data_IF_391131742999
#
_entry.id   IF_391131742999
#
_cell.length_a   1.000
_cell.length_b   1.000
_cell.length_c   1.000
_cell.angle_alpha   90.00
_cell.angle_beta   90.00
_cell.angle_gamma   90.00
#
_symmetry.space_group_name_H-M   'P 1'
#
loop_
_entity.id
_entity.type
_entity.pdbx_description
1 polymer ?
#
# COMPACT_ATOMS: atom_id res chain seq x y z
N UNK A 1 -15.04 24.35 -8.74
CA UNK A 1 -14.20 24.36 -7.84
C UNK A 1 -14.02 22.71 -7.61
N UNK A 2 -13.10 21.99 -8.17
CA UNK A 2 -13.17 20.22 -8.31
C UNK A 2 -13.03 19.86 -6.46
N UNK A 3 -13.50 19.15 -6.44
CA UNK A 3 -13.96 18.64 -5.16
C UNK A 3 -12.03 17.86 -4.69
N UNK A 4 -11.80 17.96 -3.57
CA UNK A 4 -10.65 17.03 -3.02
C UNK A 4 -10.51 15.45 -3.63
N UNK A 5 -12.05 14.89 -3.54
CA UNK A 5 -12.04 13.49 -4.41
C UNK A 5 -11.89 13.30 -5.63
N UNK A 6 -12.12 14.65 -6.51
CA UNK A 6 -12.02 14.45 -8.11
C UNK A 6 -10.40 14.64 -8.41
N UNK A 7 -10.16 15.25 -7.45
CA UNK A 7 -7.94 15.95 -7.56
C UNK A 7 -7.62 14.22 -7.38
N UNK A 8 -7.69 13.65 -6.08
CA UNK A 8 -7.54 12.27 -5.31
C UNK A 8 -7.21 11.29 -7.20
N UNK A 9 -9.02 11.14 -7.54
CA UNK A 9 -8.79 10.23 -8.50
C UNK A 9 -8.01 10.39 -10.32
N UNK A 10 -8.01 12.01 -10.17
CA UNK A 10 -7.34 12.00 -11.25
C UNK A 10 -5.57 11.26 -10.86
N UNK A 11 -5.09 12.00 -9.31
CA UNK A 11 -3.75 11.74 -9.02
C UNK A 11 -3.70 9.99 -9.40
N UNK A 12 -4.06 9.19 -8.76
CA UNK A 12 -4.53 7.71 -8.55
C UNK A 12 -4.44 7.45 -10.32
N UNK A 13 -5.46 7.65 -11.09
CA UNK A 13 -5.57 7.72 -12.32
C UNK A 13 -3.96 7.67 -13.00
N UNK A 14 -3.01 8.91 -13.00
CA UNK A 14 -2.47 9.48 -13.47
C UNK A 14 -0.52 7.87 -13.12
N UNK A 15 -0.75 8.02 -11.78
CA UNK A 15 -0.19 6.59 -10.95
C UNK A 15 -0.59 5.59 -11.78
N UNK A 16 -1.47 5.23 -11.82
CA UNK A 16 -1.59 3.26 -12.11
C UNK A 16 -1.68 3.91 -14.00
N UNK A 17 -1.48 4.70 -14.58
CA UNK A 17 -1.48 4.55 -15.60
C UNK A 17 0.37 4.27 -15.99
N UNK A 18 1.16 5.63 -15.18
CA UNK A 18 2.96 5.21 -15.43
C UNK A 18 2.79 3.85 -14.92
N UNK A 19 2.42 2.97 -14.08
CA UNK A 19 2.47 1.85 -13.56
C UNK A 19 2.51 0.73 -14.34
N UNK A 20 1.18 1.09 -15.43
CA UNK A 20 0.96 -0.18 -16.08
C UNK A 20 1.66 -0.09 -16.97
N UNK A 21 2.49 0.82 -17.66
CA UNK A 21 4.20 0.45 -18.72
C UNK A 21 5.03 0.19 -18.27
N UNK A 22 5.15 -0.31 -17.17
CA UNK A 22 6.40 -1.33 -16.25
C UNK A 22 6.20 -2.40 -15.68
N UNK A 23 5.27 -2.46 -16.48
CA UNK A 23 4.24 -3.93 -15.41
C UNK A 23 4.66 -5.34 -15.95
N UNK A 24 6.29 -5.83 -15.72
CA UNK A 24 6.52 -6.85 -15.47
C UNK A 24 6.79 -7.39 -13.88
N UNK A 25 5.96 -6.33 -13.16
CA UNK A 25 5.93 -7.02 -11.10
C UNK A 25 4.54 -6.53 -11.14
N UNK A 26 4.88 -7.59 -9.84
CA UNK A 26 3.47 -7.08 -9.24
C UNK A 26 3.51 -5.83 -8.69
N UNK A 27 2.50 -5.12 -8.49
CA UNK A 27 2.25 -4.23 -7.47
C UNK A 27 1.70 -3.80 -6.35
N UNK A 28 2.88 -2.96 -5.40
CA UNK A 28 1.89 -2.86 -3.72
C UNK A 28 1.21 -1.54 -3.63
N UNK A 29 -0.04 -2.15 -3.59
CA UNK A 29 -1.27 -0.61 -3.97
C UNK A 29 -1.32 -0.47 -2.11
N UNK A 30 -1.64 0.77 -1.69
CA UNK A 30 -2.23 1.46 -0.14
C UNK A 30 -3.55 2.19 -0.32
N UNK A 31 -4.43 1.91 0.77
CA UNK A 31 -5.62 2.38 0.66
C UNK A 31 -5.40 2.90 2.34
N UNK A 32 -5.74 3.92 2.45
CA UNK A 32 -6.64 4.61 3.95
C UNK A 32 -7.66 5.02 4.00
N UNK A 33 -8.10 4.43 4.74
CA UNK A 33 -9.49 5.10 5.65
C UNK A 33 -9.01 6.71 6.99
N UNK A 34 -10.05 6.89 7.55
CA UNK A 34 -9.93 7.89 8.78
C UNK A 34 -9.59 6.90 9.62
N UNK A 35 -9.39 5.67 9.79
CA UNK A 35 -9.20 4.83 11.11
C UNK A 35 -8.32 3.95 10.55
N UNK A 36 -8.30 3.02 9.60
CA UNK A 36 -7.57 2.08 8.91
C UNK A 36 -6.33 2.42 8.02
N UNK A 37 -5.41 1.41 7.71
CA UNK A 37 -4.48 1.41 6.66
C UNK A 37 -4.58 -0.19 6.03
N UNK A 38 -4.48 -0.06 4.77
CA UNK A 38 -4.42 -1.24 4.42
C UNK A 38 -3.59 -1.82 3.31
N UNK A 39 -3.06 -2.44 2.78
CA UNK A 39 -1.43 -2.61 2.01
C UNK A 39 -2.11 -4.27 0.70
N UNK A 40 -1.47 -3.68 -0.13
CA UNK A 40 -1.88 -5.13 -1.02
C UNK A 40 -1.26 -5.04 -2.20
N UNK A 41 -0.78 -6.72 -2.13
CA UNK A 41 0.32 -6.71 -3.55
C UNK A 41 -0.61 -8.01 -4.62
N UNK A 42 -1.08 -6.88 -5.32
CA UNK A 42 -1.62 -7.22 -6.46
C UNK A 42 -0.79 -7.56 -7.92
N UNK A 43 -1.49 -8.98 -8.47
CA UNK A 43 -0.62 -9.16 -10.03
C UNK A 43 -1.69 -8.66 -10.68
N UNK A 44 -1.40 -7.98 -12.08
CA UNK A 44 -2.46 -7.54 -12.68
C UNK A 44 -2.61 -8.07 -13.67
N UNK A 45 -1.70 -8.90 -14.42
CA UNK A 45 -1.31 -9.92 -15.58
C UNK A 45 -2.88 -11.22 -15.16
N UNK A 46 -2.85 -11.33 -13.69
CA UNK A 46 -3.71 -12.40 -13.57
C UNK A 46 -5.18 -11.76 -12.73
N UNK A 47 -4.62 -10.68 -12.48
CA UNK A 47 -6.06 -9.95 -11.64
C UNK A 47 -6.11 -10.67 -10.09
N UNK A 48 -5.77 -11.13 -9.75
CA UNK A 48 -5.44 -11.37 -7.94
C UNK A 48 -5.02 -10.93 -7.31
N UNK A 49 -5.20 -10.70 -6.30
CA UNK A 49 -4.43 -10.25 -4.55
C UNK A 49 -3.64 -11.27 -4.25
N UNK A 50 -2.24 -11.38 -4.10
CA UNK A 50 -1.29 -12.29 -4.05
C UNK A 50 -1.35 -12.14 -2.15
N UNK A 51 -1.02 -11.13 -1.87
CA UNK A 51 -1.08 -10.93 -0.34
C UNK A 51 -1.84 -9.61 -0.10
N UNK A 52 -2.29 -9.43 1.02
CA UNK A 52 -3.30 -8.18 2.20
C UNK A 52 -2.46 -7.94 3.34
N UNK A 53 -2.47 -6.83 4.08
CA UNK A 53 -2.70 -6.74 5.45
C UNK A 53 -3.03 -5.26 5.75
N UNK A 54 -3.61 -5.38 7.12
CA UNK A 54 -4.74 -4.41 7.15
C UNK A 54 -4.48 -4.03 8.69
N UNK A 55 -4.56 -2.61 9.32
CA UNK A 55 -4.70 -2.03 10.85
C UNK A 55 -6.17 -2.73 11.19
N UNK A 56 -6.50 -3.94 10.59
CA UNK A 56 -8.11 -4.21 11.20
C UNK A 56 -7.25 -6.33 11.84
N UNK A 57 -6.05 -6.14 11.19
CA UNK A 57 -5.89 -7.79 11.80
C UNK A 57 -5.78 -7.50 13.56
N UNK A 58 -6.05 -8.87 13.99
CA UNK A 58 -6.33 -9.10 15.43
C UNK A 58 -4.83 -8.62 15.83
N UNK A 59 -3.80 -8.64 15.40
CA UNK A 59 -2.49 -8.39 15.99
C UNK A 59 -2.09 -6.85 15.93
N UNK A 60 -3.09 -6.22 15.39
CA UNK A 60 -2.71 -4.78 15.11
C UNK A 60 -3.77 -4.06 16.28
N UNK A 61 -5.16 -4.61 15.99
CA UNK A 61 -6.08 -4.28 16.84
C UNK A 61 -6.37 -4.17 18.08
N UNK A 62 -5.18 -3.85 18.97
CA UNK A 62 -5.65 -4.17 20.10
C UNK A 62 -5.97 -2.65 20.86
N UNK A 63 -5.92 -1.19 20.30
CA UNK A 63 -6.12 -0.27 20.82
C UNK A 63 -7.41 0.53 19.98
N UNK A 64 -8.35 0.92 20.89
CA UNK A 64 -9.82 1.33 20.07
C UNK A 64 -9.78 2.92 19.96
N UNK A 65 -8.42 3.32 19.38
CA UNK A 65 -8.28 4.67 18.75
C UNK A 65 -7.73 4.26 17.26
N UNK A 66 -7.65 5.25 16.75
CA UNK A 66 -7.44 5.59 14.78
C UNK A 66 -6.14 5.10 14.87
N UNK A 67 -6.23 3.90 13.70
CA UNK A 67 -5.12 2.89 13.75
C UNK A 67 -4.45 3.55 12.31
N UNK A 68 -4.69 4.71 11.58
CA UNK A 68 -4.30 5.06 10.69
C UNK A 68 -3.29 6.03 10.81
N UNK A 69 -2.06 5.98 11.91
CA UNK A 69 -0.79 6.39 11.72
C UNK A 69 0.64 6.03 11.10
N UNK A 70 1.70 6.74 11.66
CA UNK A 70 2.60 6.34 11.33
C UNK A 70 3.53 5.44 11.46
N UNK A 71 3.50 4.61 13.40
CA UNK A 71 3.43 4.09 13.89
C UNK A 71 2.97 2.30 13.41
N UNK A 72 1.50 2.48 13.08
CA UNK A 72 0.60 1.63 12.33
C UNK A 72 1.36 1.55 11.33
N UNK A 73 1.68 2.20 10.16
CA UNK A 73 2.04 2.15 8.76
C UNK A 73 3.34 1.47 8.91
N UNK A 74 4.16 1.37 9.78
CA UNK A 74 5.26 0.71 9.65
C UNK A 74 5.15 -0.73 9.92
N UNK A 75 4.16 -1.15 10.57
CA UNK A 75 4.09 -2.66 10.83
C UNK A 75 2.98 -3.04 9.99
N UNK A 76 2.23 -2.34 9.05
CA UNK A 76 1.82 -2.78 8.20
C UNK A 76 2.81 -3.15 6.59
N UNK A 77 4.10 -2.18 6.51
CA UNK A 77 4.69 -2.10 5.46
C UNK A 77 5.79 -3.52 5.94
N UNK A 78 5.91 -3.94 6.94
CA UNK A 78 6.88 -4.52 7.55
C UNK A 78 5.80 -6.02 7.52
N UNK A 79 4.74 -5.90 7.42
CA UNK A 79 4.10 -7.24 7.58
C UNK A 79 3.93 -7.55 6.24
N UNK A 80 3.03 -6.54 5.45
CA UNK A 80 3.19 -6.87 3.75
C UNK A 80 3.94 -7.60 3.03
N UNK A 81 5.56 -6.68 3.37
CA UNK A 81 6.85 -7.15 2.80
C UNK A 81 6.89 -8.78 3.25
N UNK A 82 6.77 -9.23 4.50
CA UNK A 82 6.90 -10.47 4.90
C UNK A 82 6.08 -11.51 4.34
N UNK A 83 5.09 -10.96 3.90
CA UNK A 83 3.78 -11.36 3.07
C UNK A 83 4.36 -11.93 1.83
N UNK A 84 4.69 -10.90 0.80
CA UNK A 84 5.14 -11.07 -0.35
C UNK A 84 5.84 -12.16 -0.23
N UNK A 85 6.92 -11.80 0.29
CA UNK A 85 8.39 -12.93 0.45
C UNK A 85 7.62 -14.23 0.59
N UNK A 86 7.01 -14.68 1.77
CA UNK A 86 6.06 -15.99 2.05
C UNK A 86 5.55 -16.36 0.62
N UNK A 87 5.32 -15.16 -0.09
CA UNK A 87 4.92 -15.93 -1.60
C UNK A 87 5.65 -15.45 -2.96
N UNK A 88 6.97 -15.51 -3.00
CA UNK A 88 7.92 -15.19 -3.76
C UNK A 88 8.12 -14.32 -4.23
N UNK A 89 7.68 -13.09 -3.88
CA UNK A 89 7.51 -11.59 -4.68
C UNK A 89 8.80 -11.24 -3.73
N UNK A 90 9.38 -10.84 -4.62
CA UNK A 90 11.00 -10.12 -4.04
C UNK A 90 10.98 -8.42 -4.30
N UNK A 91 10.15 -8.35 -5.67
CA UNK A 91 10.27 -6.99 -6.43
C UNK A 91 8.69 -6.56 -7.01
N UNK A 92 8.46 -5.35 -6.23
CA UNK A 92 6.96 -4.94 -6.64
C UNK A 92 7.36 -3.25 -7.49
N UNK A 93 6.33 -2.71 -7.67
CA UNK A 93 5.84 -1.52 -8.35
C UNK A 93 5.35 -0.60 -7.16
N UNK A 94 5.65 0.35 -6.65
CA UNK A 94 4.73 1.02 -5.48
C UNK A 94 3.46 2.02 -6.16
N UNK A 95 2.37 1.21 -5.81
CA UNK A 95 1.30 2.36 -5.95
C UNK A 95 0.74 2.89 -4.84
N UNK A 96 1.25 4.41 -4.38
CA UNK A 96 0.09 4.81 -3.30
C UNK A 96 -0.97 5.63 -3.81
N UNK A 97 -1.84 4.95 -4.76
CA UNK A 97 -3.19 5.26 -5.25
C UNK A 97 -3.59 6.94 -5.43
N UNK A 98 -3.31 8.16 -5.27
CA UNK A 98 -3.33 9.46 -5.35
C UNK A 98 -3.11 9.71 -3.80
N UNK A 99 -2.67 9.16 -3.28
CA UNK A 99 -1.95 9.78 -1.71
C UNK A 99 -0.73 10.67 -1.82
N UNK A 100 -0.60 11.47 -1.49
CA UNK A 100 1.02 12.59 -1.34
C UNK A 100 1.96 11.23 -0.85
N UNK A 101 3.33 10.84 -1.72
CA UNK A 101 4.40 10.21 -0.75
C UNK A 101 4.60 11.21 0.49
N UNK A 102 4.06 11.01 2.10
CA UNK A 102 4.70 11.71 3.10
C UNK A 102 3.38 11.27 4.25
N UNK A 103 4.24 11.09 5.53
CA UNK A 103 3.30 10.83 6.72
C UNK A 103 3.41 9.30 6.64
N UNK A 104 1.91 8.63 6.77
CA UNK A 104 1.94 6.82 6.83
C UNK A 104 1.95 6.48 5.40
N UNK A 105 1.69 6.92 4.03
CA UNK A 105 2.35 6.45 2.86
C UNK A 105 3.58 6.31 3.19
N UNK A 106 4.58 6.99 3.48
CA UNK A 106 5.40 7.14 3.18
C UNK A 106 6.63 6.04 4.65
N UNK A 107 6.14 6.35 5.55
CA UNK A 107 6.47 5.08 6.53
C UNK A 107 6.12 4.08 6.31
N UNK A 108 5.24 3.47 5.29
CA UNK A 108 4.57 2.74 5.28
C UNK A 108 5.61 1.74 4.20
N UNK A 109 6.29 2.94 3.41
CA UNK A 109 6.87 2.26 1.92
C UNK A 109 8.25 2.05 2.31
N UNK A 110 8.83 2.82 3.31
CA UNK A 110 10.30 3.32 4.40
C UNK A 110 10.12 1.78 4.78
N UNK A 111 9.41 1.01 5.40
CA UNK A 111 9.48 -0.28 6.60
C UNK A 111 9.64 -1.61 5.36
N UNK A 112 8.49 -1.08 4.18
CA UNK A 112 8.35 -2.13 3.61
C UNK A 112 9.49 -2.49 2.43
N UNK A 113 10.26 -1.41 2.34
CA UNK A 113 12.07 -0.89 1.40
C UNK A 113 12.83 -2.02 1.95
N UNK A 114 12.97 -2.00 3.38
CA UNK A 114 13.78 -2.85 4.23
C UNK A 114 13.67 -4.38 3.61
N UNK A 115 12.59 -5.10 3.04
CA UNK A 115 12.34 -6.57 2.70
C UNK A 115 12.39 -6.50 1.78
N UNK A 116 11.97 -5.97 0.50
CA UNK A 116 11.32 -6.16 -1.05
C UNK A 116 11.80 -4.82 -1.69
N UNK A 117 12.27 -5.00 -2.79
CA UNK A 117 12.63 -3.98 -3.77
C UNK A 117 11.37 -3.41 -4.32
N UNK A 118 11.67 -1.72 -4.15
CA UNK A 118 11.09 -0.94 -5.37
C UNK A 118 11.84 0.40 -5.14
#
# INVERSE_FOLDING_TARGET
MRSAKLKFEKRRSRIRHKIAKTANRARLSIFKSGRHIYAQIIDDTKSVTIASASTLDEKIKKIKKSHCNVENAKKIGELIAEKAISCGVEEVVFDRSGYKYHGVVKALADAARKKIRF
#
